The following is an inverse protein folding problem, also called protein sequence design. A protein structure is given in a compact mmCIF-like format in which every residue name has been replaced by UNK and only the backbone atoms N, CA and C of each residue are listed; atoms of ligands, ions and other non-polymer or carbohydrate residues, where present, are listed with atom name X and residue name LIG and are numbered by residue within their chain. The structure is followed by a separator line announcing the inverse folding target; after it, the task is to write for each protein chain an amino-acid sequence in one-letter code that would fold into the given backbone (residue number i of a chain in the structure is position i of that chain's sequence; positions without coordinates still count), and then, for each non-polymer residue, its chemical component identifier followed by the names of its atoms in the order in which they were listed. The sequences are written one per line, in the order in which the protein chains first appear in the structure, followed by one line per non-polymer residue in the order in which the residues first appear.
data_IF_624888455019
#
_entry.id   IF_624888455019
#
_cell.length_a   1.000
_cell.length_b   1.000
_cell.length_c   1.000
_cell.angle_alpha   90.00
_cell.angle_beta   90.00
_cell.angle_gamma   90.00
#
_symmetry.space_group_name_H-M   'P 1'
#
loop_
_entity.id
_entity.type
_entity.pdbx_description
1 polymer ?
#
# COMPACT_ATOMS: atom_id res chain seq x y z
N UNK A 1 -6.39 15.61 7.59
CA UNK A 1 -5.99 15.06 6.83
C UNK A 1 -4.38 14.39 7.56
N UNK A 2 -4.34 13.32 7.71
CA UNK A 2 -2.98 12.74 8.61
C UNK A 2 -1.99 11.97 8.08
N UNK A 3 -0.83 11.57 7.90
CA UNK A 3 -0.27 10.69 7.51
C UNK A 3 0.71 10.17 8.26
N UNK A 4 1.01 9.14 8.62
CA UNK A 4 1.81 8.33 9.59
C UNK A 4 2.53 7.58 9.15
N UNK A 5 3.80 7.38 9.12
CA UNK A 5 4.89 6.57 8.72
C UNK A 5 4.52 4.91 9.52
N UNK A 6 4.98 4.01 9.15
CA UNK A 6 4.33 3.11 9.88
C UNK A 6 5.69 1.89 10.26
N UNK A 7 6.42 2.16 8.84
CA UNK A 7 7.69 1.78 8.74
C UNK A 7 7.97 1.31 6.88
N UNK A 8 9.08 1.26 6.86
CA UNK A 8 9.59 0.69 5.46
C UNK A 8 8.77 1.47 4.74
N UNK A 9 8.37 1.28 3.50
CA UNK A 9 7.33 1.46 2.22
C UNK A 9 5.71 2.14 2.96
N UNK A 10 5.87 1.86 4.10
CA UNK A 10 4.60 1.31 4.81
C UNK A 10 3.77 3.16 5.88
N UNK A 11 2.85 3.77 4.68
CA UNK A 11 2.44 5.00 5.20
C UNK A 11 0.78 4.76 5.43
N UNK A 12 -0.08 5.16 6.56
CA UNK A 12 -1.02 5.16 6.71
C UNK A 12 -1.52 6.64 6.22
N UNK A 13 -2.56 6.85 5.40
CA UNK A 13 -3.11 8.20 5.16
C UNK A 13 -4.66 8.14 5.60
N UNK A 14 -4.88 9.00 6.38
CA UNK A 14 -6.18 8.92 6.99
C UNK A 14 -6.67 10.50 6.40
N UNK A 15 -7.55 9.92 5.50
CA UNK A 15 -8.57 10.92 5.05
C UNK A 15 -9.54 11.64 5.80
N UNK A 16 -10.57 12.06 5.50
CA UNK A 16 -12.28 12.53 6.11
C UNK A 16 -13.20 10.89 5.65
N UNK A 17 -13.07 10.52 4.48
CA UNK A 17 -13.90 9.44 4.39
C UNK A 17 -13.25 7.86 4.18
N UNK A 18 -11.81 8.16 4.18
CA UNK A 18 -11.28 6.96 4.03
C UNK A 18 -10.02 6.67 4.38
N UNK A 19 -9.13 5.37 5.22
CA UNK A 19 -7.71 5.25 5.53
C UNK A 19 -7.45 4.33 4.27
N UNK A 20 -6.19 4.90 3.24
CA UNK A 20 -5.32 4.26 2.89
C UNK A 20 -4.17 3.67 3.47
N UNK A 21 -3.77 2.57 3.20
CA UNK A 21 -2.21 2.41 3.56
C UNK A 21 -1.78 1.68 2.43
N UNK A 22 -0.35 2.04 2.30
CA UNK A 22 0.76 1.74 1.47
C UNK A 22 1.66 0.74 1.57
N UNK A 23 1.91 -0.10 1.04
CA UNK A 23 3.20 -1.48 0.81
C UNK A 23 3.03 -1.95 2.18
N UNK A 24 2.45 -2.62 2.69
CA UNK A 24 2.44 -3.48 3.75
C UNK A 24 3.56 -4.33 3.71
N UNK A 25 3.92 -4.58 5.40
CA UNK A 25 5.24 -5.77 5.31
C UNK A 25 5.23 -6.18 6.24
N UNK A 26 6.07 -7.71 6.38
CA UNK A 26 5.61 -8.54 7.60
C UNK A 26 6.27 -8.28 8.65
N UNK A 27 6.08 -8.71 9.57
CA UNK A 27 7.06 -8.53 10.84
C UNK A 27 8.16 -9.00 11.03
N UNK A 28 8.60 -9.42 10.37
CA UNK A 28 9.84 -10.22 10.52
C UNK A 28 11.35 -8.92 9.76
N UNK A 29 10.77 -7.88 8.95
CA UNK A 29 11.40 -6.56 8.60
C UNK A 29 11.52 -5.79 10.25
N UNK A 30 11.35 -5.91 10.95
CA UNK A 30 12.18 -5.55 12.40
C UNK A 30 11.06 -3.82 12.62
N UNK A 31 10.50 -3.96 11.84
CA UNK A 31 9.03 -2.94 12.42
C UNK A 31 7.95 -3.23 13.08
N UNK A 32 7.36 -2.54 13.71
CA UNK A 32 6.05 -3.12 14.06
C UNK A 32 4.99 -2.31 13.78
N UNK A 33 3.80 -3.35 12.46
CA UNK A 33 3.31 -2.46 11.79
C UNK A 33 1.83 -2.20 12.66
N UNK A 34 1.84 -3.01 14.08
CA UNK A 34 0.74 -2.84 14.54
C UNK A 34 -0.58 -3.75 14.16
N UNK A 35 -2.07 -3.42 14.32
CA UNK A 35 -2.78 -4.19 13.16
C UNK A 35 -3.84 -2.84 12.82
N UNK A 36 -3.62 -2.57 12.04
CA UNK A 36 -3.77 -0.89 11.56
C UNK A 36 -5.26 -1.76 10.51
N UNK A 37 -6.20 -0.75 10.60
CA UNK A 37 -7.14 -1.10 9.25
C UNK A 37 -7.25 -0.54 8.51
N UNK A 38 -7.74 -0.28 7.36
CA UNK A 38 -7.63 0.45 5.89
C UNK A 38 -9.23 0.13 5.03
N UNK A 39 -9.46 1.18 4.35
CA UNK A 39 -10.50 1.12 3.31
C UNK A 39 -9.77 0.63 2.47
N UNK A 40 -8.61 1.01 1.85
CA UNK A 40 -7.97 0.54 0.55
C UNK A 40 -6.79 0.70 1.03
N UNK A 41 -5.67 -0.63 0.31
CA UNK A 41 -4.60 -0.60 0.73
C UNK A 41 -3.62 -0.57 -0.79
N UNK A 42 -2.88 -0.16 -0.95
CA UNK A 42 -2.26 0.07 -2.15
C UNK A 42 -0.89 -0.87 -2.30
N UNK A 43 -0.66 -1.72 -3.39
CA UNK A 43 0.54 -2.37 -2.84
C UNK A 43 1.28 -2.16 -4.52
N UNK A 44 2.54 -1.12 -4.26
CA UNK A 44 3.55 -0.76 -5.36
C UNK A 44 4.07 -1.84 -6.33
N UNK A 45 4.13 -3.12 -6.00
CA UNK A 45 4.50 -4.46 -6.62
C UNK A 45 4.92 -5.44 -5.94
N UNK A 46 4.98 -6.73 -6.58
CA UNK A 46 4.36 -8.04 -5.78
C UNK A 46 6.54 -8.66 -5.26
N UNK A 47 6.47 -7.39 -3.98
CA UNK A 47 7.53 -8.14 -3.26
C UNK A 47 7.18 -8.44 -2.07
N UNK A 48 8.17 -9.74 -1.47
CA UNK A 48 6.90 -10.21 -0.03
C UNK A 48 7.47 -8.85 0.90
N UNK A 49 8.23 -7.90 0.83
CA UNK A 49 8.19 -6.99 1.67
C UNK A 49 7.34 -5.54 1.49
N UNK A 50 6.67 -5.89 0.62
CA UNK A 50 5.67 -4.71 0.06
C UNK A 50 4.68 -4.77 -0.45
N UNK A 51 3.63 -6.42 0.19
CA UNK A 51 2.84 -7.06 -0.53
C UNK A 51 2.23 -7.61 0.75
N UNK A 52 2.28 -7.79 2.06
CA UNK A 52 2.13 -8.07 3.55
C UNK A 52 0.19 -7.65 3.33
N UNK A 53 -0.48 -7.86 2.04
CA UNK A 53 -1.80 -7.49 2.99
C UNK A 53 -2.95 -8.15 4.06
N UNK A 54 -2.36 -9.03 4.00
CA UNK A 54 -2.62 -10.62 5.38
C UNK A 54 -2.25 -9.19 7.15
N UNK A 55 -1.25 -8.44 6.89
CA UNK A 55 -1.02 -7.85 8.11
C UNK A 55 -2.12 -6.99 8.42
N UNK A 56 -3.19 -6.21 7.45
CA UNK A 56 -4.11 -5.13 7.90
C UNK A 56 -5.97 -5.63 7.83
N UNK A 57 -6.03 -5.19 8.80
CA UNK A 57 -7.51 -5.88 9.42
C UNK A 57 -8.54 -4.98 8.43
N UNK A 58 -9.82 -5.61 8.91
CA UNK A 58 -11.08 -4.73 7.58
C UNK A 58 -11.32 -5.48 6.35
N UNK A 59 -11.75 -5.41 5.44
CA UNK A 59 -11.85 -5.53 3.97
C UNK A 59 -11.73 -4.86 3.21
N UNK A 60 -10.55 -4.02 3.16
CA UNK A 60 -9.83 -3.42 2.46
C UNK A 60 -10.24 -3.66 0.56
N UNK A 61 -10.26 -2.53 -0.10
CA UNK A 61 -9.69 -2.75 -1.52
C UNK A 61 -8.78 -2.25 -2.11
N UNK A 62 -8.35 -3.45 -2.82
CA UNK A 62 -6.76 -3.59 -3.21
C UNK A 62 -6.33 -2.67 -4.43
N UNK A 63 -5.19 -1.95 -4.41
CA UNK A 63 -5.06 -1.33 -5.78
C UNK A 63 -3.50 -1.62 -5.99
N UNK A 64 -3.31 -2.84 -7.60
CA UNK A 64 -1.91 -3.02 -7.35
C UNK A 64 -1.14 -3.03 -8.62
N UNK A 65 -2.18 -1.96 -9.44
CA UNK A 65 -0.81 -1.69 -10.91
C UNK A 65 -1.95 -0.08 -11.02
N UNK A 66 -1.35 -0.11 -12.43
CA UNK A 66 -1.53 0.77 -12.93
C UNK A 66 -2.63 1.22 -13.21
N UNK A 67 -3.54 2.35 -13.32
CA UNK A 67 -4.73 3.00 -13.78
C UNK A 67 -5.37 3.82 -13.06
N UNK A 68 -6.32 4.57 -12.76
CA UNK A 68 -7.41 5.21 -12.33
C UNK A 68 -8.26 4.41 -11.67
N UNK A 69 -8.32 4.92 -10.30
CA UNK A 69 -9.59 4.06 -9.15
C UNK A 69 -9.78 5.58 -8.14
N UNK A 70 -11.42 5.39 -8.14
CA UNK A 70 -12.06 6.50 -7.00
C UNK A 70 -12.78 4.81 -6.37
N UNK A 71 -12.27 5.51 -5.23
CA UNK A 71 -12.67 4.19 -3.85
C UNK A 71 -13.24 4.75 -2.83
N UNK A 72 -14.62 4.98 -2.41
CA UNK A 72 -14.63 5.55 -0.91
C UNK A 72 -14.53 7.15 -1.03
N UNK A 73 -14.75 8.04 -2.34
CA UNK A 73 -14.45 9.23 -2.31
C UNK A 73 -12.94 9.76 -1.83
N UNK A 74 -11.85 8.64 -2.26
CA UNK A 74 -10.55 8.94 -2.46
C UNK A 74 -10.23 8.82 -4.30
N UNK A 75 -9.82 9.83 -4.72
CA UNK A 75 -8.79 9.23 -5.92
C UNK A 75 -7.57 8.86 -6.31
N UNK A 76 -7.42 8.11 -6.60
CA UNK A 76 -5.89 7.48 -7.02
C UNK A 76 -5.82 7.11 -8.46
N UNK A 77 -4.09 7.44 -8.86
CA UNK A 77 -3.24 7.05 -10.15
C UNK A 77 -2.47 6.18 -9.83
N UNK A 78 -2.67 5.26 -10.44
CA UNK A 78 -1.35 4.33 -10.04
C UNK A 78 -0.43 4.48 -11.52
N UNK A 79 0.54 4.47 -11.65
CA UNK A 79 1.44 5.02 -12.66
C UNK A 79 2.38 4.02 -12.76
N UNK A 80 3.05 3.27 -13.71
CA UNK A 80 3.60 2.45 -14.38
C UNK A 80 4.79 2.78 -13.91
N UNK A 81 5.94 2.10 -12.93
CA UNK A 81 7.45 2.75 -13.03
C UNK A 81 8.23 1.71 -13.12
N UNK A 82 9.36 1.47 -13.80
CA UNK A 82 9.91 0.07 -13.35
C UNK A 82 11.18 0.60 -12.31
N UNK A 83 11.58 -0.74 -11.79
CA UNK A 83 12.51 -0.92 -10.73
C UNK A 83 14.30 -0.78 -11.28
N UNK A 84 13.95 -1.41 -12.21
CA UNK A 84 15.26 -2.01 -13.52
C UNK A 84 15.68 -1.06 -13.88
N UNK A 85 16.82 -0.55 -14.84
CA UNK A 85 16.95 -0.02 -15.53
C UNK A 85 16.58 -1.00 -17.26
N UNK A 86 15.84 -2.11 -17.51
CA UNK A 86 15.70 -3.32 -18.18
C UNK A 86 14.08 -3.05 -18.15
N UNK A 87 13.24 -2.24 -17.63
CA UNK A 87 11.83 -2.24 -18.10
C UNK A 87 11.10 -3.20 -17.45
N UNK A 88 11.36 -3.52 -16.06
CA UNK A 88 11.07 -4.70 -15.08
C UNK A 88 11.38 -6.38 -15.54
N UNK A 89 12.26 -6.47 -16.76
CA UNK A 89 12.64 -7.52 -16.74
C UNK A 89 12.92 -8.34 -15.48
N UNK A 90 13.77 -7.60 -14.30
CA UNK A 90 14.34 -8.39 -13.17
C UNK A 90 13.91 -8.12 -11.89
N UNK A 91 12.27 -8.12 -12.19
CA UNK A 91 11.65 -8.11 -10.97
C UNK A 91 10.86 -8.96 -10.25
#
# INVERSE_FOLDING_TARGET
MEISWLGHSCFRIKGRQATVITDPYPPDLGYSLGKPTAHIVTVSHRHPGHSYVQGIGGEPKLVTGAGEYEISGVLITGIATFHDRERGQKG
#
